data_IF_131693089345
#
_entry.id   IF_131693089345
#
_cell.length_a   1.000
_cell.length_b   1.000
_cell.length_c   1.000
_cell.angle_alpha   90.00
_cell.angle_beta   90.00
_cell.angle_gamma   90.00
#
_symmetry.space_group_name_H-M   'P 1'
#
loop_
_entity.id
_entity.type
_entity.pdbx_description
1 polymer ?
#
# COMPACT_ATOMS: atom_id res chain seq x y z
N UNK A 1 -14.50 -42.49 26.70
CA UNK A 1 -13.70 -41.80 27.62
C UNK A 1 -12.34 -42.57 27.47
N UNK A 2 -11.17 -42.23 26.62
CA UNK A 2 -10.44 -43.42 26.59
C UNK A 2 -9.13 -42.88 27.67
N UNK A 3 -8.74 -43.61 28.52
CA UNK A 3 -7.62 -43.14 29.36
C UNK A 3 -6.43 -43.28 28.45
N UNK A 4 -5.66 -42.20 29.19
CA UNK A 4 -4.31 -41.07 29.31
C UNK A 4 -3.18 -42.67 29.55
N UNK A 5 -2.51 -43.16 28.44
CA UNK A 5 -1.30 -44.43 28.96
C UNK A 5 0.30 -43.34 28.63
N UNK A 6 0.58 -42.67 29.15
CA UNK A 6 1.91 -41.81 29.65
C UNK A 6 2.91 -42.85 29.94
N UNK A 7 3.96 -43.45 29.18
CA UNK A 7 4.71 -44.71 29.53
C UNK A 7 5.79 -44.32 28.82
N UNK A 8 6.94 -44.08 29.61
CA UNK A 8 8.43 -44.19 28.89
C UNK A 8 9.39 -43.34 28.19
N UNK A 9 8.77 -41.78 28.71
CA UNK A 9 9.73 -40.60 28.44
C UNK A 9 11.06 -40.67 29.31
N UNK A 10 11.06 -40.94 30.43
CA UNK A 10 12.24 -41.27 31.32
C UNK A 10 12.83 -42.53 31.03
N UNK A 11 13.62 -42.88 29.98
CA UNK A 11 14.55 -43.88 29.96
C UNK A 11 15.87 -44.06 29.51
N UNK A 12 16.14 -42.61 28.68
CA UNK A 12 17.61 -42.71 28.03
C UNK A 12 18.18 -41.52 28.13
N UNK A 13 18.60 -41.00 29.01
CA UNK A 13 19.59 -39.55 29.70
C UNK A 13 21.00 -39.76 28.59
N UNK A 14 21.21 -41.09 28.34
CA UNK A 14 22.51 -41.37 27.26
C UNK A 14 22.29 -40.63 26.01
N UNK A 15 20.76 -41.07 25.35
CA UNK A 15 20.25 -40.27 23.96
C UNK A 15 20.48 -38.65 23.88
N UNK A 16 20.25 -38.05 25.33
CA UNK A 16 20.44 -36.61 25.24
C UNK A 16 21.49 -36.05 25.55
N UNK A 17 22.82 -37.36 25.58
CA UNK A 17 24.35 -36.75 26.04
C UNK A 17 24.81 -36.67 24.64
N UNK A 18 24.45 -37.62 23.47
CA UNK A 18 24.94 -37.94 22.58
C UNK A 18 24.27 -36.67 21.43
N UNK A 19 22.92 -36.52 21.39
CA UNK A 19 22.50 -34.76 20.41
C UNK A 19 23.31 -33.87 21.00
N UNK A 20 23.40 -33.52 22.49
CA UNK A 20 23.99 -32.51 22.50
C UNK A 20 25.40 -31.49 21.95
N UNK A 21 26.55 -33.27 22.34
CA UNK A 21 27.36 -33.23 21.46
C UNK A 21 27.83 -33.27 20.02
N UNK A 22 26.69 -33.17 18.96
CA UNK A 22 27.16 -33.30 18.25
C UNK A 22 26.56 -32.12 17.28
N UNK A 23 25.30 -30.92 18.23
CA UNK A 23 25.29 -29.43 18.19
C UNK A 23 26.11 -28.67 18.30
N UNK A 24 27.35 -29.16 18.98
CA UNK A 24 28.06 -28.16 19.56
C UNK A 24 29.15 -28.26 18.45
N UNK A 25 29.75 -29.88 17.79
CA UNK A 25 30.31 -29.65 16.95
C UNK A 25 30.68 -28.59 15.14
N UNK A 26 28.77 -28.56 14.77
CA UNK A 26 28.36 -28.19 13.84
C UNK A 26 28.51 -26.43 14.17
N UNK A 27 28.41 -26.05 15.26
CA UNK A 27 28.29 -24.54 15.51
C UNK A 27 29.60 -23.78 15.29
N UNK A 28 30.77 -24.82 16.20
CA UNK A 28 32.05 -24.16 15.83
C UNK A 28 32.62 -24.38 14.43
N UNK A 29 31.91 -25.05 13.73
CA UNK A 29 32.72 -25.08 12.07
C UNK A 29 32.06 -23.81 11.72
N UNK A 30 30.80 -23.31 11.61
CA UNK A 30 30.41 -22.08 11.06
C UNK A 30 31.00 -20.92 11.74
N UNK A 31 31.26 -21.02 12.73
CA UNK A 31 32.13 -19.56 13.37
C UNK A 31 33.31 -19.19 12.65
N UNK A 32 33.73 -20.74 12.26
CA UNK A 32 35.17 -20.58 11.80
C UNK A 32 35.01 -19.95 9.80
N UNK A 33 34.22 -20.71 9.06
CA UNK A 33 34.17 -19.65 8.16
C UNK A 33 33.69 -18.77 8.00
N UNK A 34 32.81 -17.97 8.70
CA UNK A 34 32.88 -16.69 8.57
C UNK A 34 33.69 -15.56 9.68
N UNK A 35 35.36 -15.93 9.52
CA UNK A 35 36.52 -15.58 9.23
C UNK A 35 36.98 -14.60 8.42
N UNK A 36 36.89 -13.31 8.09
CA UNK A 36 37.31 -12.31 7.26
C UNK A 36 36.77 -12.12 6.00
N UNK A 37 35.70 -11.17 6.17
CA UNK A 37 34.74 -9.93 5.72
C UNK A 37 35.27 -8.98 5.66
N UNK A 38 36.13 -8.47 5.70
CA UNK A 38 36.50 -6.95 6.29
C UNK A 38 36.26 -6.46 4.47
N UNK A 39 35.02 -5.45 4.83
CA UNK A 39 34.73 -4.86 3.68
C UNK A 39 36.17 -3.86 3.99
N UNK A 40 36.86 -3.72 3.03
CA UNK A 40 38.04 -3.05 2.91
C UNK A 40 37.30 -1.71 1.68
N UNK A 41 36.36 -0.95 2.18
CA UNK A 41 36.40 0.30 1.79
C UNK A 41 37.54 1.17 0.97
N UNK A 42 37.94 0.44 0.02
CA UNK A 42 39.29 1.03 -1.27
C UNK A 42 38.28 2.42 -1.33
N UNK A 43 38.83 3.46 -0.87
CA UNK A 43 38.54 4.64 -2.01
C UNK A 43 38.81 4.62 -2.76
N UNK A 44 38.26 5.10 -4.17
CA UNK A 44 39.39 5.27 -5.17
C UNK A 44 39.94 6.49 -5.07
N UNK A 45 40.92 6.49 -5.59
CA UNK A 45 41.75 8.04 -5.96
C UNK A 45 40.02 9.13 -6.21
N UNK A 46 39.77 9.73 -5.91
CA UNK A 46 39.13 10.56 -6.97
C UNK A 46 40.02 11.84 -7.68
N UNK A 47 39.48 10.93 -8.62
CA UNK A 47 40.19 11.99 -10.03
C UNK A 47 39.79 13.05 -9.92
N UNK A 48 40.99 13.87 -10.03
CA UNK A 48 40.68 15.51 -9.81
C UNK A 48 40.10 15.85 -11.41
N UNK A 49 39.27 16.04 -11.20
CA UNK A 49 38.74 16.62 -12.50
C UNK A 49 39.50 18.42 -12.76
N UNK A 50 40.65 18.12 -13.53
CA UNK A 50 40.70 19.80 -13.53
C UNK A 50 39.68 20.42 -14.22
N UNK A 51 39.26 21.72 -13.93
CA UNK A 51 38.07 22.22 -14.76
C UNK A 51 38.67 22.58 -16.05
N UNK A 52 38.49 21.83 -16.94
CA UNK A 52 38.54 21.84 -18.40
C UNK A 52 37.37 23.23 -18.75
N UNK A 53 37.96 24.45 -18.57
CA UNK A 53 37.40 25.57 -19.41
C UNK A 53 37.05 25.53 -20.47
N UNK A 54 36.06 24.63 -21.14
CA UNK A 54 35.61 24.69 -21.89
C UNK A 54 34.17 25.48 -22.08
N UNK A 55 34.10 26.57 -22.95
CA UNK A 55 32.64 27.28 -22.91
C UNK A 55 31.40 26.65 -23.18
N UNK A 56 31.03 26.45 -22.25
CA UNK A 56 29.42 25.98 -21.74
C UNK A 56 28.37 26.77 -22.95
N UNK A 57 28.03 26.36 -23.54
CA UNK A 57 27.28 27.67 -24.46
C UNK A 57 25.91 26.64 -23.88
N UNK A 58 25.19 26.38 -22.60
CA UNK A 58 24.02 25.45 -22.44
C UNK A 58 23.29 26.60 -22.36
N UNK A 59 22.32 26.72 -23.27
CA UNK A 59 20.84 27.43 -22.69
C UNK A 59 20.21 26.98 -21.84
N UNK A 60 19.90 27.70 -20.63
CA UNK A 60 19.57 26.74 -19.51
C UNK A 60 18.10 27.54 -19.66
N UNK A 61 16.65 26.60 -20.47
CA UNK A 61 15.65 27.14 -20.43
C UNK A 61 15.19 26.01 -19.19
N UNK A 62 14.73 27.73 -18.21
CA UNK A 62 13.54 27.21 -17.05
C UNK A 62 12.72 26.94 -17.70
N UNK A 63 11.42 25.78 -17.41
CA UNK A 63 10.70 25.56 -18.05
C UNK A 63 9.43 25.04 -16.59
N UNK A 64 8.33 24.38 -16.86
CA UNK A 64 7.26 23.83 -16.04
C UNK A 64 6.51 22.57 -16.89
N UNK A 65 6.74 21.38 -16.39
CA UNK A 65 5.69 20.52 -16.98
C UNK A 65 4.11 20.31 -16.97
N UNK A 66 3.36 20.18 -18.06
CA UNK A 66 2.07 21.04 -17.76
C UNK A 66 1.49 19.33 -18.38
N UNK A 67 0.37 18.82 -17.84
CA UNK A 67 -0.12 17.87 -18.44
C UNK A 67 -0.70 18.35 -19.73
N UNK A 68 0.07 17.17 -20.72
CA UNK A 68 -0.74 17.06 -22.11
C UNK A 68 -2.05 17.04 -22.53
N UNK A 69 -3.02 16.78 -21.74
CA UNK A 69 -4.36 17.03 -22.07
C UNK A 69 -5.27 17.57 -20.55
N UNK A 70 -6.66 17.53 -20.24
CA UNK A 70 -6.89 18.25 -19.76
C UNK A 70 -7.23 17.66 -18.34
N UNK A 71 -7.39 18.55 -17.26
CA UNK A 71 -7.50 18.55 -16.02
C UNK A 71 -8.67 18.63 -15.25
N UNK A 72 -9.66 17.88 -15.19
CA UNK A 72 -11.03 17.60 -14.99
C UNK A 72 -11.08 17.60 -13.16
N UNK A 73 -11.55 18.43 -12.16
CA UNK A 73 -11.65 18.11 -11.03
C UNK A 73 -13.16 18.05 -10.59
N UNK A 74 -13.45 16.67 -10.23
CA UNK A 74 -14.66 16.35 -9.95
C UNK A 74 -15.14 17.29 -8.43
N UNK A 75 -16.58 17.92 -8.89
CA UNK A 75 -16.76 18.52 -7.27
C UNK A 75 -18.41 17.88 -7.51
N UNK A 76 -19.07 17.92 -6.02
CA UNK A 76 -19.83 17.57 -5.90
C UNK A 76 -21.03 18.47 -6.37
N UNK A 77 -22.22 18.70 -6.67
CA UNK A 77 -23.09 19.93 -7.14
C UNK A 77 -23.66 20.19 -5.66
N UNK A 78 -23.71 21.74 -5.82
CA UNK A 78 -23.78 22.92 -4.39
C UNK A 78 -25.64 22.73 -4.13
N UNK A 79 -26.10 22.38 -4.77
CA UNK A 79 -27.51 22.11 -4.91
C UNK A 79 -28.12 20.79 -3.54
N UNK A 80 -27.03 19.79 -3.79
CA UNK A 80 -26.58 18.73 -2.79
C UNK A 80 -26.56 19.10 -1.30
N UNK A 81 -27.01 19.98 -0.72
CA UNK A 81 -27.22 21.08 0.64
C UNK A 81 -26.51 19.69 1.50
N UNK A 82 -24.98 19.86 1.90
CA UNK A 82 -24.21 19.15 2.63
C UNK A 82 -23.95 17.41 2.44
N UNK A 83 -23.93 17.22 0.70
CA UNK A 83 -23.94 16.48 0.49
C UNK A 83 -22.38 15.69 0.75
N UNK A 84 -22.51 14.43 1.44
CA UNK A 84 -20.89 13.66 1.74
C UNK A 84 -20.81 12.51 1.29
N UNK A 85 -19.39 12.11 0.46
CA UNK A 85 -19.23 10.99 0.14
C UNK A 85 -19.56 9.81 1.09
N UNK A 86 -20.30 8.93 1.02
CA UNK A 86 -20.84 7.86 1.82
C UNK A 86 -19.48 6.76 1.33
N UNK A 87 -19.68 6.21 0.20
CA UNK A 87 -18.31 5.05 -0.13
C UNK A 87 -17.57 5.84 -1.41
N UNK A 88 -16.35 5.39 -1.34
CA UNK A 88 -15.60 5.49 -2.60
C UNK A 88 -15.21 4.35 -3.21
N UNK A 89 -14.75 4.40 -4.45
CA UNK A 89 -14.87 2.97 -5.10
C UNK A 89 -13.50 2.64 -6.44
N UNK A 90 -12.57 4.28 -6.09
CA UNK A 90 -11.29 4.77 -6.81
C UNK A 90 -10.52 4.99 -5.79
N UNK A 91 -9.21 4.73 -5.98
CA UNK A 91 -7.82 5.06 -5.67
C UNK A 91 -6.98 5.89 -6.37
N UNK A 92 -5.96 6.36 -5.61
CA UNK A 92 -4.79 7.55 -6.63
C UNK A 92 -3.99 6.98 -7.61
N UNK A 93 -4.30 7.08 -8.78
CA UNK A 93 -3.21 6.65 -9.47
C UNK A 93 -4.39 5.49 -10.81
N UNK A 94 -5.48 5.34 -10.10
CA UNK A 94 -6.44 4.38 -11.06
C UNK A 94 -6.93 5.01 -12.24
N UNK A 95 -6.81 3.71 -13.17
CA UNK A 95 -7.61 4.71 -14.36
C UNK A 95 -8.96 4.62 -14.91
N UNK A 96 -9.85 5.62 -15.00
CA UNK A 96 -11.44 5.67 -15.46
C UNK A 96 -11.73 5.84 -16.53
N UNK A 97 -12.62 5.10 -17.06
CA UNK A 97 -13.39 5.03 -18.42
C UNK A 97 -14.60 6.22 -18.04
N UNK A 98 -14.99 6.88 -19.27
CA UNK A 98 -16.14 7.94 -19.17
C UNK A 98 -17.62 6.85 -18.56
N UNK A 99 -18.19 7.30 -18.01
CA UNK A 99 -19.59 6.63 -16.67
C UNK A 99 -19.10 5.36 -16.08
N UNK A 100 -18.05 5.80 -15.41
CA UNK A 100 -17.30 5.09 -14.62
C UNK A 100 -18.24 5.47 -13.14
N UNK A 101 -18.61 4.69 -12.27
CA UNK A 101 -18.83 4.96 -10.64
C UNK A 101 -17.74 4.97 -9.72
N UNK A 102 -17.86 6.48 -9.71
CA UNK A 102 -16.00 6.77 -8.57
C UNK A 102 -16.67 6.88 -7.05
N UNK A 103 -17.81 7.00 -6.95
CA UNK A 103 -18.51 7.60 -5.62
C UNK A 103 -19.81 7.38 -5.07
N UNK A 104 -20.40 6.95 -4.08
CA UNK A 104 -21.59 6.89 -3.82
C UNK A 104 -21.77 8.10 -2.68
N UNK A 105 -23.23 8.94 -2.32
CA UNK A 105 -22.72 10.06 -1.78
C UNK A 105 -24.63 9.45 -0.93
N UNK A 106 -24.10 10.06 -0.04
CA UNK A 106 -25.28 9.22 1.63
C UNK A 106 -26.70 9.56 0.99
N UNK A 107 -26.72 11.08 0.61
CA UNK A 107 -28.28 11.38 0.05
C UNK A 107 -28.78 10.99 -1.07
N UNK A 108 -27.91 9.93 -1.67
CA UNK A 108 -28.36 9.25 -3.13
C UNK A 108 -30.18 8.44 -2.57
N UNK A 109 -30.22 7.93 -1.83
CA UNK A 109 -31.27 6.80 -1.65
C UNK A 109 -32.24 8.21 -1.12
N UNK A 110 -32.53 9.13 -0.45
CA UNK A 110 -32.91 9.93 -0.21
C UNK A 110 -33.75 11.07 -1.53
N UNK A 111 -33.30 11.07 -2.84
CA UNK A 111 -33.02 11.42 -3.95
C UNK A 111 -33.67 10.93 -4.52
N UNK A 112 -33.55 9.53 -4.50
CA UNK A 112 -33.76 8.19 -5.79
C UNK A 112 -35.67 8.27 -4.93
N UNK A 113 -35.71 8.41 -3.64
CA UNK A 113 -37.13 7.71 -3.25
C UNK A 113 -37.99 8.95 -3.61
N UNK A 114 -37.30 10.72 -3.21
CA UNK A 114 -38.34 11.51 -3.63
C UNK A 114 -39.02 11.38 -5.31
N UNK A 115 -37.64 11.10 -6.04
CA UNK A 115 -37.91 10.98 -7.90
C UNK A 115 -38.93 9.68 -7.59
N UNK A 116 -38.96 8.69 -7.04
CA UNK A 116 -39.92 7.25 -7.17
C UNK A 116 -41.22 8.22 -6.54
N UNK A 117 -41.34 9.41 -5.35
CA UNK A 117 -42.58 9.65 -5.09
C UNK A 117 -43.79 10.00 -5.98
N UNK A 118 -45.09 9.03 -6.18
CA UNK A 118 -45.61 9.24 -6.98
C UNK A 118 -46.64 10.47 -6.90
N UNK A 119 -46.43 11.41 -7.79
CA UNK A 119 -46.74 12.90 -8.32
C UNK A 119 -48.49 12.51 -7.19
N UNK A 120 -49.11 11.32 -7.58
CA UNK A 120 -50.55 11.41 -6.39
C UNK A 120 -50.41 11.46 -5.08
N UNK A 121 -49.61 11.55 -4.42
CA UNK A 121 -50.00 12.25 -3.60
C UNK A 121 -50.39 14.09 -2.98
N UNK A 122 -50.38 14.95 -3.71
CA UNK A 122 -50.61 15.91 -4.34
C UNK A 122 -52.44 16.08 -4.67
N UNK A 123 -52.80 14.75 -5.45
CA UNK A 123 -54.11 14.93 -6.29
C UNK A 123 -54.95 14.09 -5.06
N UNK A 124 -54.78 14.08 -4.09
CA UNK A 124 -56.23 13.39 -3.28
C UNK A 124 -56.89 14.66 -2.48
N UNK A 125 -58.39 14.72 -2.74
CA UNK A 125 -58.88 15.45 -2.15
C UNK A 125 -58.97 15.53 -0.66
N UNK A 126 -58.54 15.95 0.41
CA UNK A 126 -58.37 16.05 1.58
C UNK A 126 -60.31 15.65 2.26
N UNK A 127 -59.88 14.72 2.75
CA UNK A 127 -61.27 13.90 3.74
C UNK A 127 -61.93 14.91 4.67
N UNK A 128 -63.04 15.20 4.83
CA UNK A 128 -63.88 16.01 5.39
C UNK A 128 -63.84 15.69 6.70
#
# INVERSE_FOLDING_TARGET
MTKLKRQNQWLNPILMVIIAIISSSVTALMIRSQGLTLSNHQSSPVKEVSPKNTPIETVAALGRLEPSGEVIHVTVPTVLQGARVEQLFVKLGDRLKQGEIIAILHNYPQLQAALNQPIIKWLLPKPN
#
